data_IF_257580293991
#
_entry.id   IF_257580293991
#
_cell.length_a   1.000
_cell.length_b   1.000
_cell.length_c   1.000
_cell.angle_alpha   90.00
_cell.angle_beta   90.00
_cell.angle_gamma   90.00
#
_symmetry.space_group_name_H-M   'P 1'
#
loop_
_entity.id
_entity.type
_entity.pdbx_description
1 polymer ?
#
# COMPACT_ATOMS: atom_id res chain seq x y z
N UNK A 1 20.79 18.49 -24.17
CA UNK A 1 18.79 18.88 -23.56
C UNK A 1 18.25 19.84 -24.84
N UNK A 2 17.45 19.57 -25.85
CA UNK A 2 17.17 20.51 -26.43
C UNK A 2 16.19 21.92 -25.49
N UNK A 3 16.32 23.77 -25.87
CA UNK A 3 15.26 24.27 -25.28
C UNK A 3 14.06 23.97 -24.90
N UNK A 4 13.15 23.59 -25.79
CA UNK A 4 12.14 23.00 -25.44
C UNK A 4 11.71 22.36 -24.62
N UNK A 5 12.70 20.90 -24.74
CA UNK A 5 12.49 19.87 -23.56
C UNK A 5 12.75 20.52 -22.24
N UNK A 6 14.02 21.05 -22.04
CA UNK A 6 14.29 21.69 -20.90
C UNK A 6 13.10 22.88 -20.48
N UNK A 7 12.58 23.02 -21.47
CA UNK A 7 11.03 24.42 -20.79
C UNK A 7 10.01 23.38 -20.39
N UNK A 8 9.40 22.22 -21.26
CA UNK A 8 8.58 20.74 -20.96
C UNK A 8 9.09 20.48 -19.33
N UNK A 9 10.03 20.26 -19.27
CA UNK A 9 9.99 19.20 -18.43
C UNK A 9 10.23 19.95 -16.96
N UNK A 10 10.93 21.50 -17.08
CA UNK A 10 11.08 22.41 -15.75
C UNK A 10 9.44 23.11 -15.67
N UNK A 11 8.24 23.17 -16.59
CA UNK A 11 6.76 23.48 -16.32
C UNK A 11 6.28 22.50 -16.06
N UNK A 12 6.32 21.29 -16.71
CA UNK A 12 5.91 20.11 -15.47
C UNK A 12 6.15 19.96 -14.88
N UNK A 13 7.33 19.59 -14.28
CA UNK A 13 7.35 19.55 -12.76
C UNK A 13 7.63 20.66 -11.82
N UNK A 14 7.24 21.63 -11.82
CA UNK A 14 6.27 22.88 -11.48
C UNK A 14 4.73 22.45 -10.80
N UNK A 15 4.76 22.23 -12.25
CA UNK A 15 3.06 21.87 -11.84
C UNK A 15 2.72 20.63 -10.81
N UNK A 16 3.60 19.52 -10.99
CA UNK A 16 3.35 18.32 -10.33
C UNK A 16 4.09 18.50 -8.78
N UNK A 17 4.91 19.76 -8.73
CA UNK A 17 5.55 19.75 -7.83
C UNK A 17 3.74 20.78 -6.72
N UNK A 18 3.40 21.31 -7.05
CA UNK A 18 2.43 22.63 -6.69
C UNK A 18 1.02 21.66 -6.32
N UNK A 19 0.79 20.66 -7.49
CA UNK A 19 -0.15 19.91 -6.69
C UNK A 19 0.36 18.64 -5.92
N UNK A 20 0.91 18.24 -5.89
CA UNK A 20 1.91 17.62 -4.47
C UNK A 20 1.62 18.24 -3.28
N UNK A 21 2.00 19.27 -3.56
CA UNK A 21 2.08 19.98 -1.65
C UNK A 21 0.48 20.26 -1.42
N UNK A 22 -0.13 20.77 -2.42
CA UNK A 22 -2.07 20.81 -2.26
C UNK A 22 -2.32 19.79 -1.64
N UNK A 23 -2.08 18.89 -2.08
CA UNK A 23 -2.98 17.45 -1.58
C UNK A 23 -2.36 16.69 -0.83
N UNK A 24 -0.58 17.39 -0.29
CA UNK A 24 -0.28 16.61 0.77
C UNK A 24 -0.65 17.86 1.89
N UNK A 25 -0.93 18.92 2.04
CA UNK A 25 -1.04 19.89 2.95
C UNK A 25 -3.27 19.56 3.17
N UNK A 26 -4.10 19.04 2.08
CA UNK A 26 -5.61 18.85 2.29
C UNK A 26 -5.19 17.40 3.20
N UNK A 27 -4.44 15.92 2.76
CA UNK A 27 -4.68 15.04 3.49
C UNK A 27 -3.63 15.42 4.69
N UNK A 28 -3.20 15.66 4.81
CA UNK A 28 -2.54 16.45 6.30
C UNK A 28 -3.87 16.96 7.26
N UNK A 29 -4.70 17.80 6.56
CA UNK A 29 -5.46 18.36 7.23
C UNK A 29 -6.72 17.27 7.68
N UNK A 30 -6.81 16.26 6.29
CA UNK A 30 -8.16 15.07 6.88
C UNK A 30 -7.26 14.16 8.21
N UNK A 31 -6.25 13.83 8.10
CA UNK A 31 -5.69 12.75 8.92
C UNK A 31 -5.44 13.55 10.39
N UNK A 32 -5.10 14.88 10.25
CA UNK A 32 -5.50 15.77 11.49
C UNK A 32 -6.63 15.71 12.27
N UNK A 33 -7.75 15.70 11.72
CA UNK A 33 -9.13 15.68 12.08
C UNK A 33 -9.67 14.13 12.68
N UNK A 34 -9.29 13.25 12.32
CA UNK A 34 -9.28 11.98 12.56
C UNK A 34 -8.11 11.31 13.80
N UNK A 35 -6.90 11.94 13.97
CA UNK A 35 -6.30 12.47 14.91
C UNK A 35 -6.64 12.86 16.44
N UNK A 36 -7.55 13.69 16.08
CA UNK A 36 -8.30 14.75 16.78
C UNK A 36 -9.48 14.01 17.59
N UNK A 37 -10.01 13.46 16.85
CA UNK A 37 -11.33 12.79 17.21
C UNK A 37 -11.13 11.65 18.54
N UNK A 38 -10.30 10.50 17.46
CA UNK A 38 -9.33 9.75 18.29
C UNK A 38 -8.88 9.83 19.92
N UNK A 39 -7.99 10.98 20.16
CA UNK A 39 -7.45 11.49 21.06
C UNK A 39 -8.46 12.36 21.87
N UNK A 40 -9.53 12.48 21.53
CA UNK A 40 -10.23 13.69 22.31
C UNK A 40 -11.00 12.78 23.66
N UNK A 41 -10.84 11.71 23.91
CA UNK A 41 -11.27 11.29 25.30
C UNK A 41 -10.05 10.68 26.01
N UNK A 42 -8.42 10.93 25.43
CA UNK A 42 -7.34 10.81 25.81
C UNK A 42 -6.69 12.03 26.34
N UNK A 43 -5.40 11.45 27.59
CA UNK A 43 -5.09 12.85 28.49
C UNK A 43 -3.45 12.79 27.17
N UNK A 44 -3.74 13.52 26.35
CA UNK A 44 -2.61 13.48 25.59
C UNK A 44 -1.85 14.80 25.04
N UNK A 45 -0.63 15.28 25.04
CA UNK A 45 -0.35 16.25 24.75
C UNK A 45 -0.67 17.28 23.19
N UNK A 46 -1.07 18.27 23.33
CA UNK A 46 -1.81 19.06 21.92
C UNK A 46 -1.18 18.53 20.93
N UNK A 47 0.44 18.58 20.59
CA UNK A 47 1.40 18.55 19.51
C UNK A 47 1.28 16.64 19.62
N UNK A 48 0.93 15.78 19.91
CA UNK A 48 0.88 14.50 19.72
C UNK A 48 0.13 14.08 18.46
N UNK A 49 -1.26 14.46 18.48
CA UNK A 49 -1.51 14.30 17.20
C UNK A 49 -1.60 14.60 15.92
N UNK A 50 -0.84 16.16 15.62
CA UNK A 50 -0.25 16.73 14.57
C UNK A 50 0.45 15.70 14.39
N UNK A 51 1.44 15.61 15.59
CA UNK A 51 2.71 14.95 15.34
C UNK A 51 2.54 13.48 14.06
N UNK A 52 1.35 12.94 14.82
CA UNK A 52 0.67 11.34 14.23
C UNK A 52 0.78 11.68 13.04
N UNK A 53 -0.25 12.69 12.52
CA UNK A 53 -1.23 13.20 11.44
C UNK A 53 0.01 13.19 10.21
N UNK A 54 1.28 13.50 10.77
CA UNK A 54 2.47 14.22 9.34
C UNK A 54 3.42 12.90 9.43
N UNK A 55 3.24 11.95 10.18
CA UNK A 55 3.98 11.14 10.13
C UNK A 55 3.08 10.13 9.10
N UNK A 56 1.52 9.94 9.25
CA UNK A 56 1.21 9.13 8.57
C UNK A 56 0.78 9.67 7.12
N UNK A 57 0.51 11.22 7.41
CA UNK A 57 0.12 11.40 5.81
C UNK A 57 0.87 10.79 4.88
N UNK A 58 2.57 10.72 4.12
CA UNK A 58 3.00 10.56 3.13
C UNK A 58 2.74 9.03 3.02
N UNK A 59 1.86 8.32 3.67
CA UNK A 59 1.64 6.92 2.79
C UNK A 59 0.54 7.00 2.13
N UNK A 60 -0.83 8.14 2.86
CA UNK A 60 -1.75 8.34 1.91
C UNK A 60 -1.92 9.09 0.83
N UNK A 61 -0.59 10.23 1.03
CA UNK A 61 0.11 10.55 -0.78
C UNK A 61 0.46 9.88 -1.64
N UNK A 62 1.37 8.88 -1.22
CA UNK A 62 1.38 7.72 -2.04
C UNK A 62 -0.03 7.07 -2.60
N UNK A 63 -0.61 6.58 -2.50
CA UNK A 63 -1.70 6.12 -3.21
C UNK A 63 -2.56 7.41 -3.81
N UNK A 64 -2.10 8.51 -3.58
CA UNK A 64 -3.03 9.41 -4.51
C UNK A 64 -2.06 10.06 -5.43
N UNK A 65 -0.44 9.24 -5.66
CA UNK A 65 -0.33 10.07 -6.84
C UNK A 65 -0.84 9.37 -8.34
N UNK A 66 -1.41 8.36 -8.82
CA UNK A 66 -2.65 8.75 -10.02
C UNK A 66 -2.39 9.88 -10.20
N UNK A 67 -3.89 10.41 -9.39
CA UNK A 67 -4.31 11.67 -9.84
C UNK A 67 -3.78 13.12 -8.93
N UNK A 68 -2.71 13.08 -8.55
CA UNK A 68 -1.88 13.94 -8.56
C UNK A 68 -0.75 13.84 -10.03
N UNK A 69 -0.42 12.96 -10.36
CA UNK A 69 -0.49 13.16 -12.20
C UNK A 69 -0.74 13.61 -13.18
N UNK A 70 -2.32 13.05 -12.83
CA UNK A 70 -3.89 13.52 -13.93
C UNK A 70 -3.82 15.28 -13.95
N UNK A 71 -3.94 15.45 -12.36
CA UNK A 71 -4.75 16.43 -12.24
C UNK A 71 -3.21 17.65 -12.25
N UNK A 72 -1.64 17.53 -12.44
CA UNK A 72 -0.39 18.38 -12.70
C UNK A 72 -0.27 18.15 -14.44
N UNK A 73 -1.22 17.04 -15.15
CA UNK A 73 -0.88 17.28 -16.13
C UNK A 73 -1.71 18.35 -16.84
N UNK A 74 -3.50 18.23 -16.30
CA UNK A 74 -4.36 19.10 -16.91
C UNK A 74 -3.48 20.42 -16.37
N UNK A 75 -3.30 20.69 -15.48
CA UNK A 75 -2.60 22.31 -15.07
C UNK A 75 -1.41 22.42 -15.83
N UNK A 76 -0.69 22.07 -16.08
CA UNK A 76 0.03 22.00 -17.02
C UNK A 76 0.13 22.27 -18.26
N UNK A 77 -0.75 21.83 -19.33
CA UNK A 77 -1.65 21.76 -19.97
C UNK A 77 -2.64 22.86 -20.37
N UNK A 78 -2.85 23.69 -19.10
CA UNK A 78 -4.12 24.51 -19.04
C UNK A 78 -3.05 25.49 -18.90
N UNK A 79 -2.02 25.69 -18.73
CA UNK A 79 -0.85 27.01 -18.63
C UNK A 79 -0.22 26.77 -19.83
N UNK A 80 0.06 26.05 -20.77
CA UNK A 80 0.33 25.95 -21.71
C UNK A 80 -0.81 26.79 -22.74
N UNK A 81 -1.54 26.29 -22.74
CA UNK A 81 -3.30 27.04 -23.22
C UNK A 81 -3.26 28.45 -23.18
N UNK A 82 -2.85 28.50 -21.92
CA UNK A 82 -3.20 30.44 -21.63
C UNK A 82 -2.21 31.04 -22.27
N UNK A 83 -0.83 30.93 -22.39
CA UNK A 83 -0.01 31.35 -22.57
C UNK A 83 0.44 31.43 -23.99
N UNK A 84 -0.40 30.54 -24.73
CA UNK A 84 -0.82 30.30 -26.76
C UNK A 84 0.95 29.17 -26.68
N UNK A 85 1.82 29.04 -25.86
CA UNK A 85 2.99 28.20 -25.91
C UNK A 85 2.72 26.98 -26.80
N UNK A 86 1.70 26.06 -26.63
CA UNK A 86 0.83 25.23 -28.08
C UNK A 86 1.14 25.32 -29.25
N UNK A 87 0.71 26.62 -29.51
CA UNK A 87 0.89 26.77 -30.96
C UNK A 87 2.18 27.61 -31.25
N UNK A 88 2.67 27.77 -30.46
CA UNK A 88 3.88 28.56 -30.61
C UNK A 88 5.16 26.84 -31.32
N UNK A 89 5.00 26.23 -30.41
CA UNK A 89 5.48 25.06 -30.70
C UNK A 89 4.95 23.89 -31.76
N UNK A 90 3.66 24.35 -32.01
CA UNK A 90 2.85 23.59 -33.64
C UNK A 90 4.04 24.13 -34.56
N UNK A 91 3.73 25.91 -34.76
CA UNK A 91 4.77 26.87 -35.52
C UNK A 91 6.12 26.21 -35.77
N UNK A 92 6.53 25.96 -34.89
CA UNK A 92 8.12 25.32 -34.98
C UNK A 92 7.99 23.74 -35.19
N UNK A 93 6.91 23.18 -35.61
CA UNK A 93 7.01 21.66 -36.09
C UNK A 93 7.14 20.61 -34.89
N UNK A 94 6.85 21.33 -33.73
CA UNK A 94 6.59 20.04 -32.87
C UNK A 94 5.44 19.17 -32.86
N UNK A 95 5.18 18.23 -32.71
CA UNK A 95 4.46 17.34 -32.87
C UNK A 95 3.53 17.19 -31.35
N UNK A 96 2.49 17.12 -31.33
CA UNK A 96 2.03 16.64 -29.81
C UNK A 96 2.43 15.25 -29.51
N UNK A 97 2.40 14.24 -30.25
CA UNK A 97 3.05 12.72 -30.31
C UNK A 97 4.43 12.96 -29.18
N UNK A 98 5.48 13.99 -30.20
CA UNK A 98 6.51 14.15 -29.38
C UNK A 98 6.42 14.63 -27.40
N UNK A 99 5.68 15.90 -27.53
CA UNK A 99 5.59 16.39 -26.22
C UNK A 99 5.11 15.23 -25.45
N UNK A 100 4.28 14.46 -25.60
CA UNK A 100 3.60 13.23 -24.87
C UNK A 100 4.88 12.35 -24.60
N UNK A 101 5.49 11.96 -25.82
CA UNK A 101 6.50 10.95 -25.83
C UNK A 101 7.83 11.74 -24.44
N UNK A 102 8.33 12.92 -24.34
CA UNK A 102 9.24 13.51 -23.47
C UNK A 102 8.28 13.50 -22.10
N UNK A 103 7.40 13.80 -21.76
CA UNK A 103 6.82 14.14 -20.81
C UNK A 103 6.94 12.44 -20.14
N UNK A 104 6.45 11.37 -20.75
CA UNK A 104 5.71 10.43 -20.21
C UNK A 104 7.00 9.27 -20.09
N UNK A 105 8.29 9.72 -20.66
CA UNK A 105 10.00 9.43 -20.23
C UNK A 105 10.17 9.96 -18.46
N UNK A 106 9.85 11.19 -18.67
CA UNK A 106 9.97 11.85 -17.32
C UNK A 106 9.29 11.15 -16.22
N UNK A 107 8.03 11.05 -16.50
CA UNK A 107 6.68 10.47 -15.38
C UNK A 107 7.61 9.03 -15.33
N UNK A 108 7.88 8.21 -16.19
CA UNK A 108 8.24 6.81 -16.06
C UNK A 108 9.79 6.66 -15.07
N UNK A 109 10.55 7.87 -15.19
CA UNK A 109 11.90 8.40 -14.11
C UNK A 109 11.50 8.47 -12.69
N UNK A 110 10.41 9.69 -13.11
CA UNK A 110 9.79 10.07 -11.56
C UNK A 110 9.06 8.76 -10.66
N UNK A 111 7.73 8.06 -11.52
CA UNK A 111 7.56 6.56 -11.05
C UNK A 111 8.74 5.89 -10.12
N UNK A 112 9.55 5.60 -11.03
CA UNK A 112 10.52 4.59 -10.34
C UNK A 112 11.00 5.53 -9.34
N UNK A 113 11.33 6.71 -9.26
CA UNK A 113 12.23 7.35 -8.19
C UNK A 113 10.98 7.16 -6.73
N UNK A 114 9.81 7.67 -6.85
CA UNK A 114 8.45 7.44 -6.25
C UNK A 114 8.42 6.25 -5.42
N UNK A 115 8.46 4.98 -6.58
CA UNK A 115 8.10 3.59 -5.76
C UNK A 115 9.60 3.61 -4.97
N UNK A 116 10.69 3.55 -5.55
CA UNK A 116 11.65 2.96 -4.58
C UNK A 116 12.49 3.87 -3.55
N UNK A 117 12.16 5.34 -3.66
CA UNK A 117 12.49 6.37 -2.20
C UNK A 117 11.31 6.40 -1.58
N UNK A 118 9.83 7.10 -2.06
CA UNK A 118 9.16 7.97 -1.17
C UNK A 118 8.25 6.73 -0.74
N UNK A 119 7.77 5.51 -1.53
CA UNK A 119 7.02 4.46 -0.98
C UNK A 119 7.63 4.04 0.54
N UNK A 120 9.02 3.58 0.49
CA UNK A 120 9.80 2.67 1.49
C UNK A 120 9.97 4.09 2.59
N UNK A 121 9.98 5.42 2.23
CA UNK A 121 10.18 6.05 3.58
C UNK A 121 8.60 6.37 4.31
N UNK A 122 7.30 6.19 3.04
CA UNK A 122 6.57 6.62 3.48
C UNK A 122 5.99 5.08 4.54
N UNK A 123 5.85 4.21 4.28
CA UNK A 123 5.81 2.66 4.86
C UNK A 123 6.78 2.77 5.74
N UNK A 124 8.31 3.02 6.19
CA UNK A 124 8.87 3.51 7.70
C UNK A 124 8.12 4.61 8.13
N UNK A 125 7.48 5.27 7.54
CA UNK A 125 6.45 6.63 8.95
C UNK A 125 5.39 5.77 9.29
N UNK A 126 4.67 4.88 8.17
CA UNK A 126 3.83 4.68 8.61
C UNK A 126 4.41 3.54 9.82
N UNK A 127 4.75 2.34 9.56
CA UNK A 127 5.41 1.42 10.48
C UNK A 127 5.10 2.43 11.81
N UNK A 128 6.22 3.85 12.51
CA UNK A 128 6.37 4.61 13.20
C UNK A 128 5.13 4.78 13.84
N UNK A 129 4.18 5.49 13.18
CA UNK A 129 2.69 5.55 13.43
C UNK A 129 2.21 4.72 13.81
N UNK A 130 2.46 3.27 13.72
CA UNK A 130 1.48 2.33 14.31
C UNK A 130 1.69 1.75 15.42
N UNK A 131 3.17 2.29 15.95
CA UNK A 131 3.90 1.75 16.76
C UNK A 131 3.87 2.59 17.63
N UNK A 132 3.17 3.97 17.66
CA UNK A 132 3.18 5.07 18.43
C UNK A 132 2.05 5.14 18.82
N UNK A 133 0.63 4.44 17.84
CA UNK A 133 -0.87 4.78 18.24
C UNK A 133 -1.27 3.60 18.97
N UNK A 134 -0.49 2.47 19.01
CA UNK A 134 -0.55 1.07 19.64
C UNK A 134 -0.34 1.13 21.32
N UNK A 135 0.17 2.33 21.39
CA UNK A 135 0.45 2.73 23.33
C UNK A 135 -0.84 3.00 23.98
N UNK A 136 -1.96 3.52 23.05
CA UNK A 136 -2.89 3.95 23.10
C UNK A 136 -4.19 3.45 22.84
N UNK A 137 -4.19 2.52 22.59
CA UNK A 137 -5.53 1.24 22.37
C UNK A 137 -4.54 0.41 23.23
N UNK A 138 -6.46 -0.38 24.14
CA UNK A 138 -5.96 -1.96 25.20
C UNK A 138 -5.58 -2.67 24.37
N UNK A 139 -6.13 -2.78 22.98
CA UNK A 139 -6.33 -4.10 21.69
C UNK A 139 -5.05 -4.11 21.17
N UNK A 140 -4.10 -2.95 21.24
CA UNK A 140 -2.66 -2.78 20.47
C UNK A 140 -2.76 -3.63 18.85
N UNK A 141 -4.06 -3.63 18.50
CA UNK A 141 -4.65 -4.18 17.21
C UNK A 141 -3.83 -3.20 15.73
N UNK A 142 -3.08 -2.08 16.21
CA UNK A 142 -2.54 -1.11 15.57
C UNK A 142 -1.11 -2.31 14.71
N UNK A 143 -0.76 -3.12 15.89
CA UNK A 143 0.99 -3.59 15.29
C UNK A 143 0.42 -4.59 14.64
N UNK A 144 -1.04 -5.63 14.85
CA UNK A 144 -0.65 -6.91 13.81
C UNK A 144 -2.49 -7.03 14.22
N UNK A 145 -3.26 -7.62 12.54
CA UNK A 145 -4.03 -8.13 12.63
C UNK A 145 -4.69 -8.67 13.44
N UNK A 146 -5.27 -8.72 14.61
CA UNK A 146 -5.59 -9.62 15.41
C UNK A 146 -7.07 -9.65 15.19
N UNK A 147 -7.34 -10.66 14.63
CA UNK A 147 -9.06 -10.53 14.36
C UNK A 147 -9.96 -10.79 15.80
N UNK A 148 -11.03 -10.90 15.87
CA UNK A 148 -11.55 -10.36 16.99
C UNK A 148 -11.67 -12.14 17.99
N UNK A 149 -11.28 -12.84 17.02
CA UNK A 149 -11.54 -14.29 17.60
C UNK A 149 -9.76 -14.42 18.24
N UNK A 150 -8.79 -13.49 18.24
CA UNK A 150 -7.35 -14.01 18.50
C UNK A 150 -6.36 -14.17 17.77
N UNK A 151 -5.46 -14.03 18.03
CA UNK A 151 -3.96 -14.93 16.53
C UNK A 151 -4.38 -16.33 16.43
N UNK A 152 -3.98 -16.52 15.25
CA UNK A 152 -3.94 -18.17 15.24
C UNK A 152 -3.02 -17.95 13.95
N UNK A 153 -1.94 -19.09 14.54
CA UNK A 153 -0.45 -19.56 13.89
C UNK A 153 -0.66 -20.94 13.60
N UNK A 154 -0.71 -21.71 12.26
CA UNK A 154 -0.53 -22.34 12.10
C UNK A 154 1.30 -22.92 11.63
N UNK A 155 1.71 -23.82 12.50
CA UNK A 155 3.29 -24.11 12.15
C UNK A 155 2.99 -25.35 11.53
N UNK A 156 4.56 -26.15 11.13
CA UNK A 156 4.63 -27.11 10.62
C UNK A 156 6.02 -27.19 11.22
N UNK A 157 6.78 -27.99 12.46
CA UNK A 157 7.77 -28.28 12.63
C UNK A 157 8.07 -29.73 12.79
N UNK A 158 9.17 -30.60 12.21
CA UNK A 158 9.21 -32.02 12.13
C UNK A 158 8.60 -33.02 12.61
N UNK A 159 7.57 -32.54 11.42
CA UNK A 159 6.17 -33.41 10.65
C UNK A 159 5.12 -33.13 11.60
N UNK A 160 5.24 -32.81 12.73
CA UNK A 160 4.07 -31.94 13.64
C UNK A 160 3.59 -30.76 13.39
N UNK A 161 2.26 -30.63 12.93
CA UNK A 161 1.60 -29.57 12.90
C UNK A 161 0.99 -29.25 14.15
N UNK A 162 1.22 -27.61 14.49
CA UNK A 162 1.10 -27.12 15.75
C UNK A 162 -0.16 -25.80 15.30
N UNK A 163 -1.02 -26.19 15.70
CA UNK A 163 -2.19 -24.69 15.82
C UNK A 163 -2.06 -24.27 17.01
N UNK A 164 -2.19 -23.16 17.04
CA UNK A 164 -1.50 -22.07 18.09
C UNK A 164 -2.26 -20.80 18.06
N UNK A 165 -3.67 -20.88 18.99
CA UNK A 165 -4.48 -19.50 19.28
C UNK A 165 -3.82 -18.75 21.12
N UNK A 166 -3.69 -17.49 20.29
CA UNK A 166 -3.60 -16.60 21.39
C UNK A 166 -4.09 -15.13 21.43
N UNK A 167 -5.11 -14.82 22.75
CA UNK A 167 -5.88 -14.26 23.16
C UNK A 167 -5.44 -12.86 22.30
N UNK A 168 -4.12 -12.09 22.43
CA UNK A 168 -3.75 -11.41 22.78
C UNK A 168 -1.94 -11.28 22.56
N UNK A 169 -1.19 -10.92 21.79
CA UNK A 169 0.34 -10.62 21.14
C UNK A 169 0.94 -8.77 21.90
N UNK A 170 2.14 -9.19 23.31
CA UNK A 170 2.72 -8.21 23.55
C UNK A 170 3.94 -8.11 24.23
N UNK A 171 5.08 -7.09 23.78
CA UNK A 171 6.16 -7.47 24.25
C UNK A 171 6.59 -8.38 24.38
N UNK A 172 6.72 -9.14 22.89
CA UNK A 172 7.35 -10.50 22.77
C UNK A 172 6.76 -11.78 23.39
N UNK A 173 5.64 -11.68 24.03
CA UNK A 173 5.06 -12.58 24.56
C UNK A 173 3.51 -13.18 24.00
N UNK A 174 3.43 -13.97 23.81
CA UNK A 174 2.08 -14.15 23.82
C UNK A 174 0.74 -14.85 24.99
N UNK A 175 0.06 -14.58 25.05
CA UNK A 175 -0.98 -14.05 25.97
C UNK A 175 -2.35 -14.90 25.85
N UNK A 176 -2.64 -16.16 27.35
CA UNK A 176 -3.84 -17.05 27.33
C UNK A 176 -3.65 -18.01 25.85
N UNK A 177 -2.41 -18.35 26.01
CA UNK A 177 -2.17 -19.60 24.50
C UNK A 177 -2.61 -20.46 24.51
N UNK A 178 -3.49 -21.08 23.49
CA UNK A 178 -3.56 -22.74 23.57
C UNK A 178 -3.13 -23.38 22.19
N UNK A 179 -2.19 -24.11 22.45
CA UNK A 179 -1.62 -24.58 20.88
C UNK A 179 -2.07 -26.76 21.09
N UNK A 180 -2.23 -26.91 20.01
CA UNK A 180 -2.90 -28.28 19.87
C UNK A 180 -1.38 -28.95 18.99
N UNK A 181 -0.97 -29.78 19.20
CA UNK A 181 -0.25 -30.46 18.12
C UNK A 181 -0.41 -31.88 17.68
N UNK A 182 -0.28 -31.98 16.75
CA UNK A 182 -0.82 -33.12 15.76
C UNK A 182 0.28 -33.96 14.97
N UNK A 183 -0.47 -35.13 14.95
CA UNK A 183 1.04 -35.52 14.24
C UNK A 183 0.18 -35.77 12.51
N UNK A 184 0.99 -36.38 11.84
CA UNK A 184 0.70 -36.30 10.16
C UNK A 184 -0.53 -36.71 9.84
N UNK A 185 -0.99 -37.62 10.92
CA UNK A 185 -2.38 -38.17 10.32
C UNK A 185 -3.50 -37.10 10.99
N UNK A 186 -3.33 -35.88 11.04
CA UNK A 186 -4.22 -34.87 12.12
C UNK A 186 -4.67 -35.40 13.77
N UNK A 187 -4.25 -36.63 14.35
CA UNK A 187 -4.40 -37.04 15.33
C UNK A 187 -3.85 -36.28 16.43
N UNK A 188 -4.21 -35.77 17.85
CA UNK A 188 -4.00 -34.74 18.54
C UNK A 188 -2.89 -35.65 19.62
N UNK A 189 -1.95 -34.95 19.73
CA UNK A 189 -0.69 -35.63 20.38
C UNK A 189 -0.97 -35.10 21.62
N UNK A 190 -1.06 -34.02 21.89
CA UNK A 190 -1.03 -33.03 22.93
C UNK A 190 -1.78 -31.80 23.06
N UNK A 191 -2.49 -31.21 23.67
CA UNK A 191 -3.09 -29.96 24.20
C UNK A 191 -2.29 -28.96 25.12
N UNK A 192 -1.63 -27.95 25.07
CA UNK A 192 -0.73 -27.28 26.11
C UNK A 192 -1.68 -25.49 26.41
N UNK A 193 -1.67 -25.38 27.31
CA UNK A 193 -2.70 -23.90 27.88
C UNK A 193 -1.58 -23.64 28.47
N UNK A 194 -0.98 -21.70 28.67
CA UNK A 194 -0.42 -21.34 28.81
C UNK A 194 -1.03 -19.86 29.39
N UNK A 195 -0.84 -19.21 30.17
CA UNK A 195 -1.42 -17.99 30.52
C UNK A 195 -0.60 -16.68 29.61
N UNK A 196 1.34 -17.42 29.46
CA UNK A 196 2.14 -16.36 29.14
C UNK A 196 3.19 -17.36 28.43
N UNK A 197 3.71 -16.96 27.46
CA UNK A 197 4.50 -17.91 26.09
C UNK A 197 5.86 -16.95 25.33
N UNK A 198 6.70 -17.16 26.33
CA UNK A 198 7.87 -16.07 25.55
C UNK A 198 8.17 -16.16 23.77
N UNK A 199 8.39 -15.49 23.29
CA UNK A 199 8.67 -16.00 21.34
C UNK A 199 9.91 -15.59 21.12
N UNK A 200 10.61 -14.83 21.98
CA UNK A 200 11.32 -13.82 21.54
C UNK A 200 12.48 -14.90 20.62
N UNK A 201 12.31 -15.87 20.56
CA UNK A 201 13.36 -16.86 19.56
C UNK A 201 12.79 -17.82 19.27
N UNK A 202 12.96 -19.15 18.34
CA UNK A 202 12.13 -19.80 17.56
C UNK A 202 11.93 -21.04 18.51
N UNK A 203 12.33 -20.80 19.59
CA UNK A 203 12.76 -22.05 20.86
C UNK A 203 11.84 -21.34 22.09
N UNK A 204 10.51 -21.07 21.68
CA UNK A 204 9.33 -20.71 22.60
C UNK A 204 9.69 -21.04 24.10
N UNK A 205 9.27 -20.23 25.21
CA UNK A 205 9.37 -20.07 26.67
C UNK A 205 7.98 -20.32 26.89
N UNK A 206 7.67 -21.59 27.39
CA UNK A 206 6.10 -21.82 28.02
C UNK A 206 5.85 -21.59 29.39
N UNK A 207 5.67 -20.36 30.60
CA UNK A 207 5.74 -20.68 31.41
C UNK A 207 4.24 -21.31 31.96
N UNK A 208 4.33 -21.82 33.40
CA UNK A 208 3.38 -22.74 33.84
C UNK A 208 2.42 -22.91 33.05
N UNK A 209 3.14 -24.72 32.26
CA UNK A 209 2.32 -24.91 30.88
C UNK A 209 1.43 -26.05 31.59
N UNK A 210 -0.18 -25.90 31.32
CA UNK A 210 -0.94 -26.87 32.14
C UNK A 210 -1.04 -27.82 30.45
N UNK A 211 0.01 -29.00 30.50
CA UNK A 211 -0.30 -29.86 29.21
C UNK A 211 -1.49 -31.22 29.37
N UNK A 212 -2.07 -31.40 28.33
CA UNK A 212 -3.35 -32.35 28.22
C UNK A 212 -2.86 -33.24 26.92
N UNK A 213 -2.66 -34.38 27.92
CA UNK A 213 -2.12 -35.72 26.87
C UNK A 213 -3.60 -37.10 27.36
N UNK A 214 -4.20 -37.16 26.19
CA UNK A 214 -5.27 -37.98 25.94
C UNK A 214 -6.25 -37.80 27.63
N UNK A 215 -6.73 -38.69 28.56
CA UNK A 215 -7.27 -37.37 29.78
C UNK A 215 -6.31 -37.34 31.14
N UNK A 216 -5.05 -37.21 30.89
CA UNK A 216 -4.09 -36.59 31.61
C UNK A 216 -3.72 -35.13 31.83
N UNK A 217 -3.38 -34.01 32.90
CA UNK A 217 -3.92 -33.12 33.03
C UNK A 217 -1.94 -33.34 33.81
N UNK A 218 -1.10 -32.76 33.27
CA UNK A 218 0.08 -32.18 34.18
C UNK A 218 0.46 -30.72 34.17
N UNK A 219 1.20 -29.99 34.70
CA UNK A 219 1.30 -28.84 35.21
C UNK A 219 3.01 -28.43 35.20
N UNK A 220 3.71 -27.98 34.28
CA UNK A 220 4.80 -28.12 34.56
C UNK A 220 5.28 -26.74 34.31
N UNK A 221 6.42 -25.94 34.98
CA UNK A 221 6.74 -24.64 35.58
C UNK A 221 7.26 -24.16 34.05
N UNK A 222 8.11 -24.55 33.54
CA UNK A 222 8.74 -24.36 32.21
C UNK A 222 8.72 -25.10 31.21
N UNK A 223 8.31 -25.09 30.10
CA UNK A 223 8.17 -26.27 28.78
C UNK A 223 8.88 -25.40 27.35
N UNK A 224 10.30 -25.98 26.95
CA UNK A 224 10.45 -25.47 25.38
C UNK A 224 9.70 -26.05 24.51
N UNK A 225 9.40 -25.25 23.46
CA UNK A 225 8.85 -25.54 22.03
C UNK A 225 9.35 -25.18 21.28
N UNK A 226 9.74 -25.81 20.37
CA UNK A 226 10.63 -25.67 19.17
C UNK A 226 9.81 -25.22 18.04
N UNK A 227 9.82 -23.99 17.38
CA UNK A 227 8.62 -23.64 16.18
C UNK A 227 9.72 -22.74 15.05
N UNK A 228 8.62 -22.75 13.92
CA UNK A 228 9.58 -21.52 12.78
C UNK A 228 9.37 -20.32 13.07
N UNK A 229 8.18 -19.87 13.90
CA UNK A 229 8.32 -18.49 14.55
C UNK A 229 8.98 -17.90 15.88
N UNK A 230 9.19 -16.52 15.41
CA UNK A 230 10.11 -15.66 16.43
C UNK A 230 9.42 -14.52 16.68
N UNK A 231 9.36 -13.69 17.92
CA UNK A 231 9.21 -12.20 17.68
C UNK A 231 8.81 -11.32 16.48
N UNK A 232 9.80 -11.19 15.22
CA UNK A 232 9.75 -10.63 14.67
C UNK A 232 9.03 -11.09 13.46
N UNK A 233 8.94 -12.45 13.14
CA UNK A 233 8.57 -13.08 12.35
C UNK A 233 6.92 -13.03 12.55
N UNK A 234 6.48 -13.32 13.60
CA UNK A 234 4.58 -13.18 13.89
C UNK A 234 4.70 -11.49 14.28
N UNK A 235 5.48 -10.55 13.99
CA UNK A 235 5.27 -9.00 13.94
C UNK A 235 4.82 -8.86 12.63
N UNK A 236 5.92 -9.07 11.44
CA UNK A 236 5.76 -9.21 10.04
C UNK A 236 4.57 -9.74 9.80
N UNK A 237 4.34 -11.08 9.91
CA UNK A 237 2.65 -11.92 9.47
C UNK A 237 1.55 -11.20 9.64
N UNK A 238 1.89 -10.19 10.87
CA UNK A 238 0.43 -9.50 11.28
C UNK A 238 -0.10 -7.89 10.73
N UNK A 239 1.92 -7.44 10.16
CA UNK A 239 1.35 -6.15 10.52
C UNK A 239 0.61 -5.68 8.86
N UNK A 240 0.39 -4.07 8.79
CA UNK A 240 0.08 -4.16 7.68
C UNK A 240 0.93 -4.20 6.68
N UNK A 241 0.27 -4.59 5.37
CA UNK A 241 1.10 -4.59 4.24
C UNK A 241 1.40 -3.02 3.92
N UNK A 242 0.52 -1.49 4.19
CA UNK A 242 0.95 -1.03 3.74
C UNK A 242 2.17 -0.25 4.65
N UNK A 243 2.41 -0.98 5.67
CA UNK A 243 4.07 -0.26 6.74
C UNK A 243 4.98 -1.09 6.30
N UNK A 244 4.98 -2.29 5.39
CA UNK A 244 6.39 -2.58 4.91
C UNK A 244 7.25 -2.10 3.30
N UNK A 245 8.24 -2.12 3.68
CA UNK A 245 9.06 -1.45 2.72
C UNK A 245 9.15 -2.39 1.60
N UNK A 246 9.72 -1.96 0.33
CA UNK A 246 9.51 -3.26 -0.66
C UNK A 246 10.52 -4.40 -0.17
N UNK A 247 11.49 -3.92 0.63
CA UNK A 247 12.73 -5.04 1.08
C UNK A 247 11.67 -5.93 1.51
N UNK A 248 11.24 -5.39 2.94
CA UNK A 248 10.63 -6.01 3.59
C UNK A 248 9.42 -6.89 3.11
N UNK A 249 8.87 -6.41 2.40
CA UNK A 249 7.89 -7.18 1.14
C UNK A 249 8.70 -8.69 1.04
N UNK A 250 9.48 -8.14 0.30
CA UNK A 250 10.36 -9.35 -0.40
C UNK A 250 10.88 -10.34 0.75
N UNK A 251 11.22 -10.16 1.66
CA UNK A 251 11.50 -10.62 2.77
C UNK A 251 10.26 -11.87 3.38
N UNK A 252 9.13 -10.74 3.27
CA UNK A 252 7.93 -11.51 3.94
C UNK A 252 7.25 -12.68 3.20
N UNK A 253 7.44 -12.13 1.68
CA UNK A 253 7.13 -13.11 0.25
C UNK A 253 7.65 -14.35 0.83
N UNK A 254 9.20 -14.80 1.08
CA UNK A 254 9.82 -15.90 1.33
C UNK A 254 9.64 -16.13 2.48
N UNK A 255 9.16 -15.81 3.58
CA UNK A 255 8.86 -16.33 5.04
C UNK A 255 7.55 -16.95 4.94
N UNK A 256 6.53 -16.31 3.85
CA UNK A 256 5.00 -16.94 3.61
C UNK A 256 5.40 -18.24 3.02
N UNK A 257 5.75 -18.12 1.69
CA UNK A 257 6.47 -19.63 1.16
C UNK A 257 6.66 -20.67 1.87
N UNK A 258 7.77 -20.59 3.09
CA UNK A 258 8.48 -21.32 3.51
C UNK A 258 7.29 -22.00 4.66
N UNK A 259 6.74 -21.18 5.11
CA UNK A 259 5.61 -21.68 6.05
C UNK A 259 4.13 -22.12 4.96
N UNK A 260 4.16 -22.41 3.93
CA UNK A 260 2.89 -22.12 3.16
C UNK A 260 1.28 -21.90 3.36
N UNK A 261 2.12 -19.87 3.95
CA UNK A 261 1.03 -19.40 3.65
C UNK A 261 0.77 -18.75 2.10
N UNK A 262 -0.73 -18.31 2.27
CA UNK A 262 -0.94 -17.76 1.12
C UNK A 262 0.04 -16.45 0.95
N UNK A 263 0.69 -16.59 -0.81
CA UNK A 263 1.11 -15.32 -1.15
C UNK A 263 0.14 -14.46 -1.90
N UNK A 264 -0.97 -14.38 -1.83
CA UNK A 264 -1.65 -13.47 -2.47
C UNK A 264 -1.74 -11.96 -2.41
N UNK A 265 -2.06 -11.60 -0.67
CA UNK A 265 -1.85 -10.03 -1.09
C UNK A 265 -0.53 -9.38 -1.07
N UNK A 266 0.58 -10.23 -0.69
CA UNK A 266 2.21 -9.77 -0.65
C UNK A 266 2.59 -9.79 -2.45
N UNK A 267 1.73 -10.71 -3.18
CA UNK A 267 2.07 -10.49 -4.79
C UNK A 267 1.26 -9.34 -5.00
N UNK A 268 0.05 -9.32 -4.51
CA UNK A 268 -0.68 -8.15 -5.27
C UNK A 268 -0.07 -6.85 -4.81
N UNK A 269 0.62 -6.35 -3.85
CA UNK A 269 1.27 -5.22 -3.05
C UNK A 269 2.71 -5.35 -3.97
N UNK A 270 3.27 -6.29 -4.43
CA UNK A 270 4.77 -6.08 -5.32
C UNK A 270 4.53 -5.79 -6.65
N UNK A 271 3.27 -6.38 -7.31
CA UNK A 271 2.90 -6.09 -8.64
C UNK A 271 2.35 -4.86 -8.70
N UNK A 272 1.74 -4.48 -7.92
CA UNK A 272 1.09 -3.17 -7.88
C UNK A 272 2.20 -1.84 -7.63
N UNK A 273 3.50 -2.25 -6.80
CA UNK A 273 4.73 -1.29 -7.04
C UNK A 273 5.38 -0.83 -8.16
N UNK A 274 5.05 -2.46 -9.11
CA UNK A 274 6.23 -2.62 -10.03
C UNK A 274 5.31 -1.81 -10.89
N UNK A 275 4.07 -1.77 -11.29
CA UNK A 275 3.15 -1.41 -12.18
C UNK A 275 2.70 0.21 -11.86
N UNK A 276 3.65 0.60 -11.02
CA UNK A 276 2.47 1.75 -10.62
C UNK A 276 3.58 3.04 -11.74
N UNK A 277 4.78 2.98 -11.96
CA UNK A 277 5.40 3.79 -13.29
C UNK A 277 4.93 3.70 -13.87
N UNK A 278 4.14 2.56 -14.53
CA UNK A 278 3.31 2.66 -15.88
C UNK A 278 1.70 3.20 -15.84
N UNK A 279 1.26 3.27 -14.55
CA UNK A 279 -0.26 3.10 -14.81
C UNK A 279 -0.06 5.42 -14.18
N UNK A 280 1.10 5.60 -13.92
CA UNK A 280 1.40 6.90 -13.96
C UNK A 280 1.46 7.73 -15.05
N UNK A 281 1.89 7.06 -16.15
CA UNK A 281 1.93 7.24 -17.41
C UNK A 281 0.77 7.10 -18.04
N UNK A 282 -0.22 6.28 -18.23
CA UNK A 282 -1.40 5.88 -18.77
C UNK A 282 -2.54 7.26 -17.90
N UNK A 283 -2.42 7.54 -16.55
CA UNK A 283 -3.34 9.00 -16.31
C UNK A 283 -2.39 10.12 -16.75
N UNK A 284 -1.33 10.35 -16.91
CA UNK A 284 -0.72 11.41 -17.68
C UNK A 284 -1.74 11.25 -19.31
N UNK A 285 -1.23 10.51 -19.67
CA UNK A 285 -2.00 10.81 -21.40
C UNK A 285 -3.58 10.86 -21.40
N UNK A 286 -4.14 10.34 -20.76
CA UNK A 286 -5.41 10.30 -20.53
C UNK A 286 -6.03 11.78 -19.91
N UNK A 287 -4.52 12.10 -18.88
CA UNK A 287 -5.21 13.85 -19.00
C UNK A 287 -5.22 14.93 -20.35
N UNK A 288 -3.82 14.43 -20.56
CA UNK A 288 -3.41 15.15 -21.62
C UNK A 288 -4.33 15.00 -22.95
N UNK A 289 -4.67 13.97 -23.50
CA UNK A 289 -6.13 13.77 -24.08
C UNK A 289 -7.11 14.53 -24.10
N UNK A 290 -7.38 14.51 -22.51
CA UNK A 290 -8.96 15.47 -22.38
C UNK A 290 -8.35 16.52 -22.68
N UNK A 291 -7.73 17.45 -22.21
CA UNK A 291 -7.09 18.45 -21.84
C UNK A 291 -6.90 19.08 -23.85
N UNK A 292 -5.97 17.98 -24.76
CA UNK A 292 -6.12 18.51 -26.14
C UNK A 292 -7.46 18.75 -26.70
N UNK A 293 -8.34 17.93 -26.46
CA UNK A 293 -9.65 17.40 -26.89
C UNK A 293 -10.54 18.82 -27.16
N UNK A 294 -10.21 19.96 -28.30
CA UNK A 294 -10.72 21.19 -28.26
C UNK A 294 -12.41 20.78 -29.13
N UNK A 295 -12.58 19.97 -29.46
CA UNK A 295 -13.76 19.48 -30.23
C UNK A 295 -14.91 19.59 -29.20
N UNK A 296 -14.80 18.68 -28.35
CA UNK A 296 -15.83 18.44 -27.42
C UNK A 296 -16.35 19.38 -25.98
N UNK A 297 -15.07 20.20 -25.74
CA UNK A 297 -15.44 20.91 -24.49
C UNK A 297 -14.38 22.23 -25.10
N UNK A 298 -15.32 23.27 -25.40
CA UNK A 298 -14.33 24.56 -25.52
C UNK A 298 -14.01 24.85 -23.97
N UNK A 299 -14.93 24.97 -22.72
CA UNK A 299 -14.34 25.59 -21.32
C UNK A 299 -13.27 24.80 -21.21
N UNK A 300 -12.07 25.36 -20.48
CA UNK A 300 -11.02 24.79 -20.00
C UNK A 300 -11.39 24.22 -18.34
N UNK A 301 -11.75 24.59 -17.52
CA UNK A 301 -12.46 24.43 -16.20
C UNK A 301 -13.38 23.25 -16.05
N UNK A 302 -13.97 23.32 -17.56
CA UNK A 302 -14.93 21.80 -17.76
C UNK A 302 -14.17 20.60 -17.60
N UNK A 303 -13.40 20.73 -18.92
CA UNK A 303 -12.15 19.57 -18.96
C UNK A 303 -11.01 19.22 -17.69
N UNK A 304 -10.53 19.96 -16.81
CA UNK A 304 -10.41 19.70 -15.61
C UNK A 304 -11.57 18.69 -14.70
N UNK A 305 -12.59 19.41 -14.67
CA UNK A 305 -13.80 18.92 -13.66
C UNK A 305 -14.18 17.12 -14.13
N UNK A 306 -14.65 17.08 -15.93
CA UNK A 306 -14.39 15.97 -16.29
C UNK A 306 -13.01 15.06 -16.28
N UNK A 307 -11.88 15.43 -16.08
CA UNK A 307 -11.24 14.59 -15.99
C UNK A 307 -10.64 14.09 -14.21
N UNK A 308 -11.35 14.89 -13.71
CA UNK A 308 -11.29 14.73 -11.77
C UNK A 308 -12.19 13.67 -11.91
N UNK A 309 -13.97 13.64 -12.77
CA UNK A 309 -14.87 12.79 -12.30
C UNK A 309 -14.29 11.55 -13.39
N UNK A 310 -13.28 11.26 -14.16
CA UNK A 310 -13.35 10.18 -14.92
C UNK A 310 -12.04 9.77 -14.08
N UNK A 311 -11.48 10.28 -13.59
CA UNK A 311 -10.17 9.83 -12.77
C UNK A 311 -10.32 8.62 -11.52
N UNK A 312 -12.04 9.34 -10.88
CA UNK A 312 -12.55 8.57 -9.61
C UNK A 312 -13.01 7.32 -9.95
N UNK A 313 -13.71 7.13 -11.18
CA UNK A 313 -13.78 5.80 -12.24
C UNK A 313 -13.06 5.07 -11.99
N UNK A 314 -11.91 5.20 -12.78
CA UNK A 314 -10.61 4.64 -13.23
C UNK A 314 -9.95 4.10 -12.19
N UNK A 315 -10.25 5.05 -10.46
CA UNK A 315 -9.96 4.15 -9.33
C UNK A 315 -10.86 3.32 -8.71
N UNK A 316 -12.00 3.37 -8.97
CA UNK A 316 -13.23 2.46 -8.59
C UNK A 316 -13.00 1.25 -9.41
N UNK A 317 -12.62 1.40 -10.76
CA UNK A 317 -12.18 -0.15 -11.91
C UNK A 317 -10.97 -0.65 -11.32
N UNK A 318 -10.28 0.19 -11.17
CA UNK A 318 -8.81 -0.54 -10.54
C UNK A 318 -8.69 -1.19 -9.05
N UNK A 319 -9.82 -0.50 -7.98
CA UNK A 319 -9.94 -1.54 -6.67
C UNK A 319 -10.95 -2.34 -7.16
N UNK A 320 -11.91 -2.18 -7.52
CA UNK A 320 -12.46 -3.36 -7.89
C UNK A 320 -11.85 -4.44 -8.35
N UNK A 321 -10.72 -4.81 -9.66
CA UNK A 321 -9.46 -5.39 -9.71
C UNK A 321 -8.75 -6.00 -8.60
N UNK A 322 -8.78 -5.18 -7.67
CA UNK A 322 -7.65 -5.35 -7.10
C UNK A 322 -8.45 -5.77 -5.39
N UNK A 323 -9.97 -6.28 -5.04
CA UNK A 323 -10.48 -6.65 -4.34
C UNK A 323 -10.86 -8.26 -4.81
N UNK A 324 -10.88 -8.49 -6.35
CA UNK A 324 -11.07 -9.85 -6.90
C UNK A 324 -10.09 -10.53 -6.61
N UNK A 325 -9.19 -9.46 -6.79
CA UNK A 325 -7.54 -10.32 -6.40
C UNK A 325 -6.98 -10.97 -5.79
N UNK A 326 -7.42 -10.07 -4.54
CA UNK A 326 -7.22 -10.17 -2.74
C UNK A 326 -8.29 -11.67 -2.35
N UNK A 327 -9.90 -11.57 -2.86
CA UNK A 327 -10.53 -12.66 -3.02
C UNK A 327 -10.34 -13.62 -3.49
N UNK A 328 -9.06 -13.77 -3.97
CA UNK A 328 -9.26 -14.87 -4.63
C UNK A 328 -9.58 -15.42 -6.02
N UNK A 329 -10.59 -15.02 -6.71
CA UNK A 329 -11.65 -14.72 -7.72
C UNK A 329 -10.80 -15.06 -9.10
N UNK A 330 -9.63 -14.15 -8.67
CA UNK A 330 -8.93 -13.86 -10.45
C UNK A 330 -7.16 -14.01 -9.89
N UNK A 331 -6.73 -14.67 -10.83
CA UNK A 331 -4.77 -14.43 -10.32
C UNK A 331 -4.96 -13.05 -10.28
N UNK A 332 -3.47 -13.27 -9.39
CA UNK A 332 -2.87 -12.30 -8.78
C UNK A 332 -2.59 -10.85 -10.06
N UNK A 333 -1.78 -11.58 -11.14
CA UNK A 333 -1.44 -10.90 -12.31
C UNK A 333 -2.61 -9.99 -13.18
N UNK A 334 -3.51 -10.69 -13.36
CA UNK A 334 -4.72 -10.62 -14.12
C UNK A 334 -5.18 -9.30 -12.87
N UNK A 335 -5.65 -9.31 -11.87
CA UNK A 335 -6.17 -8.28 -11.12
C UNK A 335 -5.70 -6.91 -11.12
N UNK A 336 -4.23 -6.88 -11.77
CA UNK A 336 -3.37 -5.55 -11.53
C UNK A 336 -3.27 -5.24 -13.05
N UNK A 337 -3.17 -6.45 -14.43
CA UNK A 337 -2.79 -6.13 -15.60
C UNK A 337 -3.88 -5.47 -16.52
N UNK A 338 -5.44 -6.16 -15.94
CA UNK A 338 -6.97 -6.10 -16.85
C UNK A 338 -6.90 -4.55 -16.73
N UNK A 339 -6.88 -4.01 -15.51
CA UNK A 339 -7.55 -2.86 -15.79
C UNK A 339 -6.24 -1.73 -16.20
N UNK A 340 -5.08 -1.80 -15.93
CA UNK A 340 -3.87 -1.47 -17.04
C UNK A 340 -4.44 -1.18 -18.47
N UNK A 341 -4.74 -2.37 -18.76
CA UNK A 341 -5.36 -2.80 -20.57
C UNK A 341 -6.21 -2.01 -20.91
N UNK A 342 -7.15 -1.91 -19.77
CA UNK A 342 -8.39 -1.11 -20.05
C UNK A 342 -8.51 0.18 -20.37
N UNK A 343 -7.40 1.25 -19.23
CA UNK A 343 -6.79 2.20 -19.40
C UNK A 343 -6.09 2.37 -20.71
N UNK A 344 -4.88 1.72 -21.25
CA UNK A 344 -4.39 1.60 -22.39
C UNK A 344 -5.08 1.23 -24.02
N UNK A 345 -5.82 0.64 -23.64
CA UNK A 345 -7.26 0.79 -24.76
C UNK A 345 -8.08 1.71 -24.61
N UNK A 346 -8.53 2.73 -23.58
CA UNK A 346 -9.38 3.76 -24.02
C UNK A 346 -8.08 5.05 -24.55
N UNK A 347 -7.35 4.80 -24.01
CA UNK A 347 -6.13 6.09 -24.17
C UNK A 347 -5.91 5.56 -26.06
N UNK A 348 -5.46 4.71 -26.50
CA UNK A 348 -5.27 4.71 -28.01
C UNK A 348 -6.43 5.08 -28.66
N UNK A 349 -7.98 4.72 -28.48
CA UNK A 349 -8.93 5.07 -28.69
C UNK A 349 -8.83 6.41 -29.07
N UNK A 350 -8.97 6.85 -27.79
CA UNK A 350 -9.09 8.80 -27.87
C UNK A 350 -7.93 9.16 -28.46
N UNK A 351 -6.50 8.45 -28.28
CA UNK A 351 -5.44 9.25 -28.87
C UNK A 351 -5.80 9.64 -30.88
N UNK A 352 -6.31 8.85 -31.09
CA UNK A 352 -6.36 8.57 -33.04
C UNK A 352 -7.61 9.84 -33.05
N UNK A 353 -7.94 10.55 -32.38
CA UNK A 353 -9.18 12.17 -32.87
C UNK A 353 -7.94 13.24 -32.13
N UNK A 354 -7.01 13.10 -32.32
CA UNK A 354 -6.22 13.98 -31.86
C UNK A 354 -5.16 13.94 -32.55
N UNK A 355 -4.60 13.30 -33.01
CA UNK A 355 -3.92 12.95 -34.79
C UNK A 355 -4.32 13.39 -35.74
N UNK A 356 -5.67 13.21 -36.15
CA UNK A 356 -6.15 14.11 -37.47
C UNK A 356 -6.30 15.04 -37.87
N UNK A 357 -5.44 16.01 -36.92
CA UNK A 357 -5.42 17.32 -37.16
C UNK A 357 -4.16 18.00 -36.45
#
# INVERSE_FOLDING_TARGET
>A
MNTYTKFLVKTYLLSFLNVFFIFFCLIYVLNLLTELEFFKQTNVKTFFPLYLSLINTPMFVFEMFPFIFLISTQLFFNTLFTYNEINIFKYSGLKNTKIFSILSVLIFFVGIIIVSFFYNLSSNLKNLYLGLKSNYTDDKKYLAVITNNGLWIKDIYNENILMINASSFNNNELLNTYISEFDKNFEIIRNIKSQRIDITQKEWIIKNAEIYIQNNKEIVSSLKLKTNFDYELIQNLFSNMSSLSFMELIKMRKNYKQLNYSLTEIDLQLFKLITFPFYFILMFIFAAIIMMNTKTFKNKSVKIIIGLFLSVIIYYINNFFYILGTSEKINVISSIIIPLIILTIINSLLIKNINDK
#
